data_IF_300068920537
#
_entry.id   IF_300068920537
#
_cell.length_a   1.000
_cell.length_b   1.000
_cell.length_c   1.000
_cell.angle_alpha   90.00
_cell.angle_beta   90.00
_cell.angle_gamma   90.00
#
_symmetry.space_group_name_H-M   'P 1'
#
loop_
_entity.id
_entity.type
_entity.pdbx_description
1 polymer ?
#
# COMPACT_ATOMS: atom_id res chain seq x y z
N UNK A 1 12.83 -22.24 -28.66
CA UNK A 1 11.91 -22.02 -27.83
C UNK A 1 10.70 -21.23 -28.92
N UNK A 2 9.56 -21.43 -29.07
CA UNK A 2 8.80 -20.73 -29.99
C UNK A 2 7.69 -19.81 -29.24
N UNK A 3 7.44 -18.50 -29.86
CA UNK A 3 6.95 -17.36 -29.04
C UNK A 3 5.99 -17.88 -28.53
N UNK A 4 4.74 -19.08 -28.46
CA UNK A 4 4.03 -19.71 -27.80
C UNK A 4 4.20 -20.44 -26.87
N UNK A 5 5.32 -21.42 -26.75
CA UNK A 5 5.78 -21.41 -26.10
C UNK A 5 6.16 -20.63 -24.46
N UNK A 6 6.91 -19.68 -25.21
CA UNK A 6 7.15 -18.56 -23.65
C UNK A 6 6.10 -17.76 -23.61
N UNK A 7 5.15 -17.59 -24.44
CA UNK A 7 3.58 -16.91 -23.72
C UNK A 7 3.20 -17.77 -22.60
N UNK A 8 2.80 -19.72 -23.25
CA UNK A 8 2.85 -20.43 -22.19
C UNK A 8 3.07 -20.37 -20.86
N UNK A 9 4.59 -20.56 -21.03
CA UNK A 9 5.76 -20.89 -19.49
C UNK A 9 5.20 -19.57 -18.79
N UNK A 10 5.61 -18.26 -19.36
CA UNK A 10 5.60 -17.25 -18.60
C UNK A 10 3.71 -16.56 -17.71
N UNK A 11 2.66 -17.18 -18.82
CA UNK A 11 1.28 -16.81 -18.59
C UNK A 11 0.13 -18.48 -18.99
N UNK A 12 -0.43 -18.60 -17.83
CA UNK A 12 -1.59 -20.05 -18.11
C UNK A 12 -2.20 -19.42 -19.62
N UNK A 13 -2.79 -20.22 -20.63
CA UNK A 13 -3.62 -20.54 -21.52
C UNK A 13 -5.25 -19.60 -21.70
N UNK A 14 -4.96 -18.87 -20.14
CA UNK A 14 -6.48 -18.34 -20.52
C UNK A 14 -6.42 -16.70 -19.46
N UNK A 15 -6.40 -17.13 -18.65
CA UNK A 15 -6.22 -15.78 -16.88
C UNK A 15 -5.28 -16.12 -16.32
N UNK A 16 -4.16 -15.21 -16.20
CA UNK A 16 -3.28 -14.91 -14.88
C UNK A 16 -4.02 -13.86 -13.83
N UNK A 17 -3.67 -14.13 -12.63
CA UNK A 17 -3.84 -13.33 -12.04
C UNK A 17 -2.19 -12.63 -11.23
N UNK A 18 -2.33 -11.27 -11.64
CA UNK A 18 -1.75 -10.64 -10.84
C UNK A 18 -1.38 -9.57 -9.93
N UNK A 19 -1.74 -10.37 -8.64
CA UNK A 19 -2.60 -9.50 -7.50
C UNK A 19 -3.52 -8.89 -8.03
N UNK A 20 -3.96 -7.43 -8.23
CA UNK A 20 -5.15 -6.85 -8.73
C UNK A 20 -5.18 -6.60 -10.26
N UNK A 21 -4.63 -7.14 -10.98
CA UNK A 21 -4.25 -6.90 -12.22
C UNK A 21 -4.64 -8.53 -13.07
N UNK A 22 -5.98 -8.83 -14.50
CA UNK A 22 -5.56 -10.09 -14.76
C UNK A 22 -4.61 -9.72 -16.35
N UNK A 23 -3.81 -10.84 -16.25
CA UNK A 23 -2.99 -10.92 -17.63
C UNK A 23 -4.08 -12.34 -18.65
N UNK A 24 -4.30 -11.51 -19.49
CA UNK A 24 -4.93 -12.07 -20.85
C UNK A 24 -3.96 -12.52 -21.85
N UNK A 25 -3.55 -13.44 -21.81
CA UNK A 25 -2.81 -14.78 -22.65
C UNK A 25 -3.79 -15.24 -23.99
N UNK A 26 -3.98 -14.54 -25.34
CA UNK A 26 -4.66 -14.32 -25.66
C UNK A 26 -4.52 -15.30 -27.44
N UNK A 27 -3.53 -15.56 -27.55
CA UNK A 27 -3.30 -16.58 -28.40
C UNK A 27 -3.76 -16.23 -29.91
N UNK A 28 -4.89 -16.59 -30.36
CA UNK A 28 -5.46 -16.18 -31.73
C UNK A 28 -6.26 -15.23 -31.51
N UNK A 29 -6.73 -14.65 -30.46
CA UNK A 29 -7.96 -13.79 -30.41
C UNK A 29 -7.28 -12.21 -30.73
N UNK A 30 -7.87 -11.67 -31.80
CA UNK A 30 -7.70 -10.07 -32.05
C UNK A 30 -8.52 -9.20 -31.09
N UNK A 31 -7.96 -8.38 -31.38
CA UNK A 31 -8.52 -6.49 -30.37
C UNK A 31 -9.55 -6.44 -30.68
N UNK A 32 -9.69 -6.99 -31.89
CA UNK A 32 -11.56 -6.36 -32.29
C UNK A 32 -12.51 -7.60 -31.44
N UNK A 33 -12.01 -8.77 -31.57
CA UNK A 33 -12.94 -9.47 -31.04
C UNK A 33 -13.14 -9.23 -29.11
N UNK A 34 -11.98 -8.88 -28.75
CA UNK A 34 -11.72 -8.76 -27.01
C UNK A 34 -13.21 -7.29 -26.80
N UNK A 35 -12.37 -6.73 -27.78
CA UNK A 35 -13.81 -5.07 -27.64
C UNK A 35 -15.05 -5.96 -28.02
N UNK A 36 -15.39 -6.27 -28.69
CA UNK A 36 -16.69 -6.62 -29.23
C UNK A 36 -17.30 -7.67 -27.87
N UNK A 37 -16.47 -8.85 -27.28
CA UNK A 37 -16.80 -10.06 -25.96
C UNK A 37 -16.55 -8.67 -25.09
N UNK A 38 -16.42 -7.41 -25.11
CA UNK A 38 -16.16 -6.56 -23.53
C UNK A 38 -14.98 -7.33 -22.68
N UNK A 39 -13.53 -8.11 -23.10
CA UNK A 39 -12.44 -8.50 -22.57
C UNK A 39 -12.21 -7.60 -22.16
N UNK A 40 -11.96 -6.17 -22.93
CA UNK A 40 -11.52 -5.57 -22.57
C UNK A 40 -12.43 -4.16 -23.06
N UNK A 41 -11.98 -2.68 -22.39
CA UNK A 41 -12.72 -1.64 -22.51
C UNK A 41 -11.20 -0.28 -23.39
N UNK A 42 -11.24 -0.37 -24.68
CA UNK A 42 -10.84 0.68 -25.12
C UNK A 42 -11.14 2.43 -24.98
N UNK A 43 -11.01 3.05 -24.90
CA UNK A 43 -11.07 4.92 -24.85
C UNK A 43 -11.24 5.05 -25.96
N UNK A 44 -9.96 4.81 -26.91
CA UNK A 44 -9.61 5.64 -28.62
C UNK A 44 -10.73 4.48 -29.75
N UNK A 45 -12.18 4.03 -29.33
CA UNK A 45 -12.42 3.69 -30.32
C UNK A 45 -12.41 4.00 -32.00
N UNK A 46 -11.80 4.96 -31.76
CA UNK A 46 -12.13 5.75 -33.62
C UNK A 46 -10.38 5.12 -33.79
N UNK A 47 -9.43 5.10 -33.51
CA UNK A 47 -8.18 4.47 -34.03
C UNK A 47 -7.96 3.42 -33.75
N UNK A 48 -8.75 2.39 -32.86
CA UNK A 48 -8.77 1.04 -32.97
C UNK A 48 -9.15 0.47 -34.20
N UNK A 49 -9.84 0.62 -35.55
CA UNK A 49 -10.13 0.10 -36.16
C UNK A 49 -8.80 -0.18 -37.50
N UNK A 50 -7.81 0.55 -37.25
CA UNK A 50 -6.55 0.07 -38.23
C UNK A 50 -5.95 -1.04 -37.53
N UNK A 51 -5.97 -1.22 -36.19
CA UNK A 51 -5.20 -2.50 -35.46
C UNK A 51 -6.11 -3.52 -35.10
N UNK A 52 -7.21 -3.59 -35.51
CA UNK A 52 -8.48 -4.47 -35.14
C UNK A 52 -8.53 -5.65 -35.11
N UNK A 53 -7.38 -6.59 -36.04
CA UNK A 53 -7.11 -7.65 -36.67
C UNK A 53 -6.02 -8.44 -35.99
N UNK A 54 -5.20 -7.17 -35.42
CA UNK A 54 -3.81 -7.57 -34.43
C UNK A 54 -3.93 -8.42 -33.46
N UNK A 55 -3.56 -9.49 -33.27
CA UNK A 55 -3.61 -10.51 -31.95
C UNK A 55 -2.11 -10.06 -31.01
N UNK A 56 -2.05 -9.10 -30.18
CA UNK A 56 -1.22 -9.23 -29.14
C UNK A 56 -1.24 -10.80 -27.95
N UNK A 57 0.17 -10.66 -27.86
CA UNK A 57 0.45 -11.99 -26.78
C UNK A 57 -0.19 -12.31 -25.86
N UNK A 58 -0.17 -10.77 -24.47
CA UNK A 58 -0.95 -11.00 -23.72
C UNK A 58 -0.89 -9.50 -23.09
N UNK A 59 -2.15 -9.21 -22.72
CA UNK A 59 -2.69 -8.27 -22.27
C UNK A 59 -2.87 -7.93 -20.67
N UNK A 60 -2.29 -6.90 -20.33
CA UNK A 60 -2.49 -7.00 -18.63
C UNK A 60 -3.61 -5.70 -18.64
N UNK A 61 -4.53 -5.95 -17.85
CA UNK A 61 -5.92 -5.31 -17.30
C UNK A 61 -6.26 -5.02 -16.05
N UNK A 62 -7.09 -3.73 -15.53
CA UNK A 62 -7.56 -3.72 -14.28
C UNK A 62 -9.04 -4.11 -14.28
N UNK A 63 -9.08 -3.83 -12.89
CA UNK A 63 -10.87 -4.68 -12.80
C UNK A 63 -12.31 -4.18 -13.48
N UNK A 64 -11.77 -2.80 -14.39
CA UNK A 64 -12.58 -2.40 -14.85
C UNK A 64 -12.43 -2.48 -16.40
N UNK A 65 -11.44 -3.39 -16.68
CA UNK A 65 -11.22 -4.07 -18.62
C UNK A 65 -10.53 -3.16 -19.25
N UNK A 66 -9.58 -1.82 -18.08
CA UNK A 66 -8.87 -1.32 -18.90
C UNK A 66 -7.51 -1.84 -18.99
N UNK A 67 -7.29 -1.52 -20.38
CA UNK A 67 -6.06 -2.02 -20.43
C UNK A 67 -4.49 -1.46 -19.91
N UNK A 68 -3.49 -1.61 -19.25
CA UNK A 68 -3.19 -1.33 -18.26
C UNK A 68 -1.45 -1.14 -18.95
N UNK A 69 -1.42 -2.17 -19.72
CA UNK A 69 0.11 -2.61 -20.38
C UNK A 69 0.45 -3.76 -21.31
N UNK A 70 1.35 -3.92 -22.00
CA UNK A 70 1.48 -4.89 -23.45
C UNK A 70 2.38 -5.44 -23.38
N UNK A 71 2.04 -6.47 -23.39
CA UNK A 71 3.08 -7.37 -23.90
C UNK A 71 3.46 -8.52 -25.21
N UNK A 72 4.62 -7.89 -25.80
CA UNK A 72 5.17 -8.93 -26.71
C UNK A 72 5.74 -10.04 -26.60
N UNK A 73 6.09 -11.20 -27.23
CA UNK A 73 6.72 -12.21 -26.72
C UNK A 73 7.49 -12.31 -28.07
N UNK A 74 9.06 -13.01 -28.36
CA UNK A 74 9.68 -13.06 -28.95
C UNK A 74 10.41 -14.39 -29.35
N UNK A 75 11.12 -15.19 -29.75
CA UNK A 75 12.03 -15.97 -29.74
C UNK A 75 13.36 -15.26 -29.69
N UNK A 76 14.20 -16.41 -28.66
CA UNK A 76 15.20 -16.03 -28.23
C UNK A 76 16.22 -14.92 -29.44
N UNK A 77 16.17 -15.99 -30.71
CA UNK A 77 16.74 -15.70 -31.90
C UNK A 77 16.66 -14.66 -32.70
N UNK A 78 15.62 -13.94 -32.70
CA UNK A 78 15.11 -12.41 -32.82
C UNK A 78 15.10 -11.73 -31.89
N UNK A 79 15.66 -12.32 -30.28
CA UNK A 79 15.85 -11.24 -29.22
C UNK A 79 16.87 -11.00 -28.67
N UNK A 80 18.34 -11.68 -29.43
CA UNK A 80 19.68 -11.66 -29.07
C UNK A 80 20.48 -10.50 -29.01
N UNK A 81 20.15 -9.73 -29.92
CA UNK A 81 20.93 -8.60 -29.96
C UNK A 81 20.08 -7.25 -30.32
N UNK A 82 20.89 -5.74 -29.67
CA UNK A 82 20.06 -4.59 -29.48
C UNK A 82 19.56 -3.89 -31.07
N UNK A 83 20.34 -4.61 -31.99
CA UNK A 83 19.16 -4.32 -33.41
C UNK A 83 17.74 -5.34 -33.58
N UNK A 84 17.68 -6.56 -32.85
CA UNK A 84 16.76 -6.75 -32.76
C UNK A 84 15.64 -6.76 -32.13
N UNK A 85 16.18 -5.91 -30.61
CA UNK A 85 15.27 -5.68 -29.71
C UNK A 85 14.22 -4.39 -29.94
N UNK A 86 15.72 -3.25 -30.74
CA UNK A 86 14.47 -2.53 -31.28
C UNK A 86 13.63 -2.47 -32.46
N UNK A 87 14.07 -3.54 -33.55
CA UNK A 87 13.16 -4.06 -34.45
C UNK A 87 11.79 -4.42 -33.59
N UNK A 88 12.30 -4.90 -32.96
CA UNK A 88 10.86 -6.18 -32.09
C UNK A 88 9.80 -4.74 -31.59
N UNK A 89 10.61 -3.62 -30.84
CA UNK A 89 9.91 -2.75 -30.24
C UNK A 89 9.01 -1.91 -31.58
N UNK A 90 9.67 -1.75 -32.25
CA UNK A 90 9.18 -0.67 -33.45
C UNK A 90 8.47 -1.39 -33.53
N UNK A 91 7.92 -2.40 -34.11
CA UNK A 91 7.36 -3.35 -34.40
C UNK A 91 5.59 -3.48 -34.11
N UNK A 92 5.81 -3.56 -32.68
CA UNK A 92 4.02 -3.46 -31.70
C UNK A 92 4.06 -2.30 -31.29
N UNK A 93 5.18 -1.29 -31.31
CA UNK A 93 4.87 0.08 -30.26
C UNK A 93 3.62 0.69 -30.83
N UNK A 94 2.92 0.60 -32.39
CA UNK A 94 2.06 1.92 -32.56
C UNK A 94 0.47 0.76 -32.27
N UNK A 95 0.67 -0.82 -31.75
CA UNK A 95 -0.30 -1.44 -31.48
C UNK A 95 -0.60 -1.07 -30.07
N UNK A 96 0.07 -0.69 -29.11
CA UNK A 96 0.40 -0.22 -27.86
C UNK A 96 -0.09 0.77 -27.01
N UNK A 97 0.45 1.90 -28.36
CA UNK A 97 -0.21 3.66 -28.75
C UNK A 97 -1.60 3.15 -28.64
N UNK A 98 -1.66 2.55 -29.70
CA UNK A 98 -3.34 2.65 -29.99
C UNK A 98 -4.42 2.04 -28.98
N UNK A 99 -3.74 1.03 -28.08
CA UNK A 99 -4.49 0.57 -27.18
C UNK A 99 -4.55 1.59 -25.76
N UNK A 100 -3.68 2.58 -26.11
CA UNK A 100 -3.66 3.87 -24.89
C UNK A 100 -3.06 3.48 -23.86
N UNK A 101 -2.13 2.34 -23.84
CA UNK A 101 -1.04 1.92 -22.52
C UNK A 101 -0.07 2.44 -22.61
N UNK A 102 0.09 2.61 -21.83
CA UNK A 102 1.75 3.58 -21.25
C UNK A 102 2.94 2.44 -20.97
N UNK A 103 2.58 1.40 -20.74
CA UNK A 103 3.68 0.64 -20.53
C UNK A 103 3.97 -0.89 -21.56
N UNK A 104 5.06 -0.92 -22.59
CA UNK A 104 5.23 -2.03 -23.38
C UNK A 104 6.03 -2.65 -22.85
N UNK A 105 6.17 -3.97 -23.02
CA UNK A 105 7.29 -4.74 -22.29
C UNK A 105 7.45 -6.11 -23.34
N UNK A 106 8.52 -6.10 -23.92
CA UNK A 106 9.45 -7.29 -25.35
C UNK A 106 9.85 -8.24 -24.44
N UNK A 107 9.61 -9.61 -24.41
CA UNK A 107 10.26 -10.29 -24.00
C UNK A 107 10.49 -11.48 -24.80
N UNK A 108 12.01 -12.37 -24.65
CA UNK A 108 12.11 -14.22 -24.63
C UNK A 108 12.03 -15.13 -23.79
N UNK A 109 11.32 -14.76 -22.64
CA UNK A 109 11.35 -15.37 -21.50
C UNK A 109 12.46 -15.33 -20.50
N UNK A 110 13.29 -14.91 -21.04
CA UNK A 110 14.50 -14.61 -19.97
C UNK A 110 15.20 -13.33 -20.17
N UNK A 111 14.61 -12.19 -20.67
CA UNK A 111 14.62 -10.56 -20.74
C UNK A 111 13.94 -10.46 -21.57
N UNK A 112 13.75 -9.54 -20.60
CA UNK A 112 12.52 -8.31 -20.48
C UNK A 112 13.26 -6.73 -20.22
N UNK A 113 12.47 -6.10 -21.39
CA UNK A 113 12.37 -4.85 -22.24
C UNK A 113 11.45 -3.93 -21.66
N UNK A 114 11.39 -3.24 -21.09
CA UNK A 114 10.26 -2.38 -20.63
C UNK A 114 10.52 -1.08 -21.15
N UNK A 115 9.29 -0.46 -21.87
CA UNK A 115 9.69 0.51 -22.94
C UNK A 115 8.19 1.52 -22.35
N UNK A 116 8.48 2.86 -22.41
CA UNK A 116 7.54 3.83 -22.15
C UNK A 116 6.56 3.84 -23.75
N UNK A 117 5.21 3.38 -23.79
CA UNK A 117 4.77 3.24 -25.46
C UNK A 117 4.24 4.92 -25.58
N UNK A 118 4.69 5.70 -25.00
CA UNK A 118 4.27 7.20 -25.44
C UNK A 118 5.48 8.14 -26.10
N UNK A 119 6.44 7.42 -25.65
CA UNK A 119 7.81 8.04 -26.04
C UNK A 119 8.90 6.93 -27.01
N UNK A 120 8.62 5.60 -26.70
CA UNK A 120 8.95 4.68 -27.54
C UNK A 120 10.49 4.51 -26.83
N UNK A 121 10.98 4.85 -25.61
CA UNK A 121 12.02 4.83 -25.01
C UNK A 121 12.36 4.12 -23.97
N UNK A 122 13.20 3.18 -23.12
CA UNK A 122 13.30 2.26 -22.22
C UNK A 122 12.93 2.98 -21.08
N UNK A 123 12.32 2.31 -20.04
CA UNK A 123 11.49 3.01 -19.17
C UNK A 123 13.12 2.47 -17.74
N UNK A 124 13.09 3.59 -17.13
CA UNK A 124 14.33 3.87 -16.39
C UNK A 124 13.88 3.76 -14.70
N UNK A 125 14.52 3.00 -13.82
CA UNK A 125 14.54 2.90 -12.37
C UNK A 125 14.62 4.48 -11.83
N UNK A 126 14.45 4.02 -10.44
CA UNK A 126 14.85 5.76 -9.88
C UNK A 126 16.57 6.33 -9.74
N UNK A 127 17.48 5.12 -10.05
CA UNK A 127 18.78 5.38 -10.48
C UNK A 127 19.41 5.59 -12.01
N UNK A 128 18.20 5.43 -12.43
CA UNK A 128 18.32 6.17 -13.55
C UNK A 128 19.00 4.54 -15.16
N UNK A 129 18.55 3.54 -14.15
CA UNK A 129 19.11 2.19 -15.14
C UNK A 129 17.80 1.83 -15.74
N UNK A 130 18.03 1.08 -16.63
CA UNK A 130 16.76 0.40 -17.22
C UNK A 130 16.18 -0.67 -16.05
N UNK A 131 14.84 -0.59 -16.77
CA UNK A 131 14.45 -1.74 -16.06
C UNK A 131 14.08 -3.13 -16.20
N UNK A 132 14.80 -4.38 -15.25
CA UNK A 132 14.99 -5.53 -16.42
C UNK A 132 13.85 -6.57 -15.51
N UNK A 133 12.89 -6.16 -14.86
CA UNK A 133 11.91 -6.29 -13.86
C UNK A 133 11.50 -7.83 -14.89
N UNK A 134 11.35 -8.88 -14.15
CA UNK A 134 10.64 -10.55 -14.80
C UNK A 134 9.38 -10.08 -14.46
N UNK A 135 8.50 -10.69 -15.73
CA UNK A 135 7.11 -10.95 -15.11
C UNK A 135 7.23 -12.02 -14.86
N UNK A 136 7.07 -13.44 -13.66
CA UNK A 136 7.13 -14.33 -13.69
C UNK A 136 5.47 -14.84 -12.81
N UNK A 137 4.24 -15.23 -13.30
CA UNK A 137 2.81 -15.33 -12.51
C UNK A 137 3.15 -15.63 -10.78
N UNK A 138 4.48 -16.29 -10.51
CA UNK A 138 4.27 -17.77 -9.32
C UNK A 138 4.61 -16.93 -7.75
N UNK A 139 5.56 -15.99 -8.20
CA UNK A 139 6.17 -15.87 -6.86
C UNK A 139 6.60 -14.51 -6.35
N UNK A 140 6.25 -13.20 -7.84
CA UNK A 140 6.48 -11.74 -7.42
C UNK A 140 5.32 -10.94 -7.87
N UNK A 141 4.11 -11.49 -7.67
CA UNK A 141 2.83 -11.06 -8.41
C UNK A 141 2.67 -9.77 -7.49
N UNK A 142 3.19 -9.48 -6.26
CA UNK A 142 2.59 -8.02 -5.85
C UNK A 142 3.68 -6.84 -6.00
N UNK A 143 4.81 -7.79 -6.06
CA UNK A 143 5.63 -6.85 -7.10
C UNK A 143 5.76 -5.84 -8.23
N UNK A 144 5.24 -6.95 -9.02
CA UNK A 144 5.35 -6.79 -10.15
C UNK A 144 3.99 -5.64 -10.73
N UNK A 145 3.13 -6.04 -9.66
CA UNK A 145 1.68 -5.30 -9.73
C UNK A 145 2.19 -3.76 -9.38
N UNK A 146 2.87 -3.78 -7.82
CA UNK A 146 2.73 -2.33 -7.71
C UNK A 146 3.88 -2.06 -8.87
N UNK A 147 5.06 -2.55 -9.04
CA UNK A 147 6.14 -1.75 -10.57
C UNK A 147 4.81 -1.18 -11.39
N UNK A 148 3.90 -2.00 -12.18
CA UNK A 148 3.19 -1.62 -13.19
C UNK A 148 2.29 -0.19 -12.56
N UNK A 149 0.81 -0.12 -11.43
CA UNK A 149 1.02 0.39 -10.90
C UNK A 149 1.87 2.09 -10.21
N UNK A 150 3.02 2.11 -10.05
CA UNK A 150 3.80 2.94 -10.14
C UNK A 150 3.83 3.89 -11.57
N UNK A 151 4.30 2.57 -12.12
CA UNK A 151 4.71 3.33 -13.58
C UNK A 151 3.45 4.24 -14.29
N UNK A 152 2.42 3.49 -14.13
CA UNK A 152 1.34 4.09 -14.67
C UNK A 152 0.62 5.40 -13.93
N UNK A 153 0.95 5.66 -12.70
CA UNK A 153 0.85 6.87 -12.07
C UNK A 153 2.95 7.81 -13.16
N UNK A 154 3.41 7.62 -13.16
CA UNK A 154 5.18 8.22 -13.21
C UNK A 154 5.09 8.39 -14.81
N UNK A 155 4.69 7.88 -15.38
CA UNK A 155 5.11 7.92 -16.96
C UNK A 155 4.20 8.69 -17.55
N UNK A 156 5.14 9.63 -18.62
CA UNK A 156 4.46 10.52 -19.12
C UNK A 156 4.85 10.34 -20.97
N UNK A 157 3.99 11.45 -22.01
CA UNK A 157 4.91 11.82 -23.00
C UNK A 157 6.74 12.59 -22.98
N UNK A 158 6.58 12.82 -21.39
CA UNK A 158 8.23 14.07 -20.98
C UNK A 158 8.61 13.00 -20.08
N UNK A 159 8.42 11.75 -19.34
CA UNK A 159 9.06 11.22 -18.64
C UNK A 159 9.17 9.55 -19.01
N UNK A 160 10.11 9.08 -18.94
CA UNK A 160 10.22 7.56 -18.70
C UNK A 160 11.08 7.04 -17.63
N UNK A 161 10.82 8.22 -16.34
CA UNK A 161 11.67 7.28 -15.61
C UNK A 161 11.07 7.56 -13.95
N UNK A 162 10.92 6.57 -13.25
CA UNK A 162 10.18 6.30 -12.10
C UNK A 162 10.49 7.32 -11.30
N UNK A 163 9.72 8.03 -10.51
CA UNK A 163 10.32 8.84 -9.46
C UNK A 163 10.71 8.40 -8.23
N UNK A 164 11.27 8.98 -7.45
CA UNK A 164 11.72 9.05 -6.13
C UNK A 164 10.81 8.87 -5.24
N UNK A 165 10.77 7.72 -4.44
CA UNK A 165 9.45 7.49 -3.17
C UNK A 165 9.49 8.53 -2.48
N UNK A 166 8.71 9.36 -1.93
CA UNK A 166 8.93 10.27 -0.79
C UNK A 166 7.86 9.91 -0.10
N UNK A 167 9.22 9.20 0.79
CA UNK A 167 8.51 8.65 2.13
C UNK A 167 7.66 9.99 3.18
N UNK A 168 6.61 10.04 3.73
CA UNK A 168 5.95 10.92 4.23
C UNK A 168 7.01 10.89 5.64
N UNK A 169 7.08 11.84 6.09
CA UNK A 169 7.45 11.66 8.09
C UNK A 169 6.26 12.39 8.63
N UNK A 170 5.30 11.84 8.95
CA UNK A 170 4.29 12.37 9.58
C UNK A 170 4.71 12.91 11.31
N UNK A 171 5.76 13.36 11.90
CA UNK A 171 6.13 13.14 13.02
C UNK A 171 5.86 14.55 13.50
N UNK A 172 5.79 15.65 12.46
CA UNK A 172 5.34 17.03 12.96
C UNK A 172 3.67 16.86 13.22
N UNK A 173 2.80 16.39 12.36
CA UNK A 173 1.39 16.08 12.93
C UNK A 173 0.98 15.35 13.81
N UNK A 174 2.27 14.29 14.38
CA UNK A 174 1.77 13.84 15.15
C UNK A 174 1.84 14.47 16.82
N UNK A 175 3.23 15.53 16.69
CA UNK A 175 3.26 16.66 17.43
C UNK A 175 1.84 17.08 17.71
N UNK A 176 1.69 17.64 16.52
CA UNK A 176 0.53 18.72 16.84
C UNK A 176 -1.10 17.73 17.20
N UNK A 177 -1.15 16.63 16.77
CA UNK A 177 -2.26 16.00 17.16
C UNK A 177 -2.04 15.28 19.03
N UNK A 178 -1.11 15.06 18.73
CA UNK A 178 -0.21 14.43 20.60
C UNK A 178 -0.85 16.00 21.49
N UNK A 179 -0.62 17.16 21.17
CA UNK A 179 -0.82 18.59 21.44
C UNK A 179 -2.70 18.90 21.79
N UNK A 180 -2.81 18.12 20.88
CA UNK A 180 -4.68 18.32 21.10
C UNK A 180 -5.06 17.31 22.04
N UNK A 181 -4.71 15.78 22.23
CA UNK A 181 -4.74 15.40 23.20
C UNK A 181 -4.33 15.16 24.70
N UNK A 182 -3.45 15.51 24.85
CA UNK A 182 -3.00 16.30 26.25
C UNK A 182 -4.24 17.42 26.45
N UNK A 183 -5.02 17.80 25.96
CA UNK A 183 -6.25 18.97 26.78
C UNK A 183 -6.90 18.17 26.98
N UNK A 184 -7.16 17.04 26.77
CA UNK A 184 -8.43 16.25 26.90
C UNK A 184 -8.20 16.09 28.37
N UNK A 185 -9.06 16.10 29.83
CA UNK A 185 -9.14 15.46 31.10
C UNK A 185 -9.07 14.20 30.98
N UNK A 186 -8.18 13.91 32.09
CA UNK A 186 -7.81 12.60 32.95
C UNK A 186 -7.31 11.89 31.37
N UNK A 187 -6.61 12.25 30.49
CA UNK A 187 -5.65 11.45 29.96
C UNK A 187 -4.25 11.81 30.23
N UNK A 188 -3.00 10.45 30.45
CA UNK A 188 -2.12 10.37 30.66
C UNK A 188 -1.43 10.70 29.06
N UNK A 189 0.27 10.72 29.10
CA UNK A 189 0.96 10.29 27.89
C UNK A 189 0.39 9.05 27.43
N UNK A 190 0.23 7.76 27.68
CA UNK A 190 0.29 6.72 27.45
C UNK A 190 -0.96 6.96 26.84
N UNK A 191 -2.15 7.19 27.20
CA UNK A 191 -2.96 7.08 26.53
C UNK A 191 -3.57 8.03 25.79
N UNK A 192 -2.79 9.33 25.37
CA UNK A 192 -2.59 10.41 24.33
C UNK A 192 -1.60 9.13 23.36
N UNK A 193 -0.89 8.70 23.80
CA UNK A 193 0.29 7.70 22.47
C UNK A 193 -0.79 6.82 21.81
N UNK A 194 -1.61 5.39 22.95
CA UNK A 194 -2.52 5.20 22.00
C UNK A 194 -3.48 5.37 21.49
N UNK A 195 -4.22 6.34 21.64
CA UNK A 195 -5.13 7.18 21.26
C UNK A 195 -4.93 7.62 19.61
N UNK A 196 -3.50 8.26 19.69
CA UNK A 196 -2.98 8.48 18.41
C UNK A 196 -2.40 6.97 17.23
N UNK A 197 -2.20 6.36 18.11
CA UNK A 197 -2.07 4.90 17.15
C UNK A 197 -3.36 4.50 16.64
N UNK A 198 -4.04 4.62 17.58
CA UNK A 198 -5.30 4.31 17.00
C UNK A 198 -6.21 5.08 16.23
N UNK A 199 -5.94 6.35 16.06
CA UNK A 199 -6.50 7.10 15.10
C UNK A 199 -5.41 7.36 13.98
N UNK A 200 -4.38 7.05 13.80
CA UNK A 200 -3.00 6.84 13.05
C UNK A 200 -3.40 5.82 12.30
N UNK A 201 -3.99 4.17 13.06
CA UNK A 201 -4.41 2.90 12.24
C UNK A 201 -5.66 3.40 11.38
N UNK A 202 -6.57 3.72 11.69
CA UNK A 202 -7.96 4.42 11.27
C UNK A 202 -7.62 5.04 9.77
N UNK A 203 -6.80 5.84 10.17
CA UNK A 203 -6.45 6.91 8.90
C UNK A 203 -5.68 5.97 7.77
N UNK A 204 -4.17 5.25 8.20
CA UNK A 204 -3.51 4.53 7.45
C UNK A 204 -4.59 2.90 6.37
N UNK A 205 -5.15 2.36 7.60
CA UNK A 205 -6.21 1.78 6.46
C UNK A 205 -7.25 1.86 6.08
N UNK A 206 -7.74 2.68 5.80
CA UNK A 206 -8.64 3.67 5.04
C UNK A 206 -7.54 4.09 3.64
N UNK A 207 -6.36 4.72 3.86
CA UNK A 207 -5.66 4.86 3.06
C UNK A 207 -5.63 3.89 1.63
N UNK A 208 -5.10 2.77 2.40
CA UNK A 208 -4.36 1.34 2.07
C UNK A 208 -5.58 0.49 1.34
N UNK A 209 -6.98 1.20 1.24
CA UNK A 209 -8.31 0.53 1.07
C UNK A 209 -8.95 -0.83 2.13
N UNK A 210 -8.36 -1.12 3.20
CA UNK A 210 -9.11 -1.90 4.20
C UNK A 210 -10.03 -1.71 4.58
N UNK A 211 -10.55 -0.50 5.38
CA UNK A 211 -11.39 -0.20 5.41
C UNK A 211 -12.48 0.18 4.81
N UNK A 212 -13.58 0.29 4.07
CA UNK A 212 -14.52 0.59 2.70
C UNK A 212 -15.54 1.46 3.59
N UNK A 213 -16.40 1.99 2.15
CA UNK A 213 -17.53 2.79 2.71
C UNK A 213 -17.39 3.23 3.77
N UNK A 214 -18.90 3.03 4.65
CA UNK A 214 -18.98 3.74 5.73
C UNK A 214 -17.54 3.70 6.92
N UNK A 215 -17.09 2.65 6.65
CA UNK A 215 -15.90 2.29 7.61
C UNK A 215 -14.46 2.92 7.51
N UNK A 216 -14.66 4.21 6.17
CA UNK A 216 -13.41 4.59 6.01
C UNK A 216 -13.53 6.57 6.43
N UNK A 217 -11.81 6.52 6.30
CA UNK A 217 -11.31 7.92 6.91
C UNK A 217 -12.92 9.17 6.03
N UNK A 218 -12.47 9.25 4.57
CA UNK A 218 -13.44 9.81 3.72
C UNK A 218 -14.99 10.25 3.83
N UNK A 219 -15.24 9.25 4.46
CA UNK A 219 -16.51 8.65 4.70
C UNK A 219 -17.08 9.23 6.04
N UNK A 220 -16.28 9.17 7.26
CA UNK A 220 -16.49 10.05 8.27
C UNK A 220 -16.37 11.47 8.56
N UNK A 221 -15.01 11.91 7.99
CA UNK A 221 -14.71 12.84 7.20
C UNK A 221 -16.19 14.12 6.68
N UNK A 222 -16.28 13.19 5.42
CA UNK A 222 -17.27 13.65 4.57
C UNK A 222 -18.89 13.82 5.59
N UNK A 223 -18.88 13.47 6.62
CA UNK A 223 -20.60 13.61 7.74
C UNK A 223 -20.31 14.87 8.43
N UNK A 224 -19.47 15.24 8.61
CA UNK A 224 -19.05 17.05 8.83
C UNK A 224 -19.70 17.86 7.89
N UNK A 225 -19.55 17.85 7.16
CA UNK A 225 -20.33 18.32 5.78
C UNK A 225 -21.84 18.23 5.45
N UNK A 226 -22.35 17.44 5.90
CA UNK A 226 -23.77 17.40 6.17
C UNK A 226 -24.30 18.48 6.85
N UNK A 227 -25.81 18.61 6.71
CA UNK A 227 -26.36 19.50 7.65
C UNK A 227 -27.37 18.89 8.20
N UNK A 228 -26.74 19.04 9.55
CA UNK A 228 -27.80 19.03 10.77
C UNK A 228 -27.07 17.68 11.56
N UNK A 229 -26.01 17.25 11.14
CA UNK A 229 -24.99 16.44 11.92
C UNK A 229 -24.33 17.37 12.83
N UNK A 230 -24.24 16.36 14.13
CA UNK A 230 -23.57 17.23 14.96
C UNK A 230 -22.30 16.19 15.59
N UNK A 231 -21.09 16.51 15.93
CA UNK A 231 -19.79 16.22 16.36
C UNK A 231 -19.85 14.81 17.07
N UNK A 232 -21.09 15.02 17.75
CA UNK A 232 -21.13 13.86 18.75
C UNK A 232 -21.55 12.65 17.79
N UNK A 233 -22.51 13.19 16.71
CA UNK A 233 -23.10 11.74 15.78
C UNK A 233 -21.93 11.21 15.05
N UNK A 234 -21.04 12.17 14.78
CA UNK A 234 -19.99 11.67 13.37
C UNK A 234 -18.97 10.93 14.89
N UNK A 235 -18.49 11.10 16.45
CA UNK A 235 -17.70 10.48 16.93
C UNK A 235 -18.51 9.19 17.37
N UNK A 236 -19.64 9.23 17.51
CA UNK A 236 -20.35 7.79 17.52
C UNK A 236 -20.61 7.11 16.05
N UNK A 237 -20.58 7.62 14.97
CA UNK A 237 -20.16 6.43 14.20
C UNK A 237 -18.74 6.21 14.02
N UNK A 238 -17.74 7.02 14.09
CA UNK A 238 -16.34 6.73 14.38
C UNK A 238 -16.41 5.25 15.33
N UNK A 239 -17.29 5.24 16.63
CA UNK A 239 -17.07 4.15 17.65
C UNK A 239 -17.29 3.35 17.27
N UNK A 240 -18.65 2.94 16.30
CA UNK A 240 -18.85 1.81 16.34
C UNK A 240 -19.41 1.59 14.87
N UNK A 241 -18.60 1.97 13.85
CA UNK A 241 -18.04 1.44 12.32
C UNK A 241 -16.58 1.39 12.47
N UNK A 242 -16.09 2.43 12.35
CA UNK A 242 -14.21 1.93 12.02
C UNK A 242 -13.80 1.70 13.17
N UNK A 243 -13.77 1.78 14.38
CA UNK A 243 -13.31 1.65 15.48
C UNK A 243 -13.37 -0.39 15.78
N UNK A 244 -14.68 -0.48 15.63
CA UNK A 244 -15.54 -1.79 15.86
C UNK A 244 -14.49 -3.09 14.33
N UNK A 245 -14.50 -2.27 13.33
CA UNK A 245 -14.05 -3.43 12.32
C UNK A 245 -12.71 -3.17 12.61
N UNK A 246 -11.81 -2.23 13.18
CA UNK A 246 -10.83 -2.54 13.14
C UNK A 246 -10.01 -3.04 14.65
N UNK A 247 -10.89 -3.47 15.36
CA UNK A 247 -10.94 -4.09 16.90
C UNK A 247 -11.14 -5.77 16.05
N UNK A 248 -12.00 -5.99 15.06
CA UNK A 248 -11.96 -7.28 14.63
C UNK A 248 -10.94 -7.91 13.62
N UNK A 249 -10.31 -6.60 13.26
CA UNK A 249 -9.02 -7.18 12.41
C UNK A 249 -7.79 -7.22 12.90
N UNK A 250 -7.96 -6.65 14.37
CA UNK A 250 -6.70 -6.69 15.48
C UNK A 250 -7.24 -7.15 16.97
N UNK A 251 -7.68 -8.44 16.67
CA UNK A 251 -8.27 -8.70 18.41
C UNK A 251 -7.51 -8.41 19.28
N UNK A 252 -8.09 -8.73 20.83
CA UNK A 252 -7.36 -8.45 21.92
C UNK A 252 -6.17 -9.63 22.30
N UNK A 253 -5.82 -9.53 22.41
CA UNK A 253 -4.17 -10.65 22.66
C UNK A 253 -4.52 -11.03 24.08
N UNK A 254 -4.14 -12.20 24.39
CA UNK A 254 -4.50 -12.97 26.00
C UNK A 254 -4.34 -12.23 26.66
N UNK A 255 -2.84 -11.52 26.89
CA UNK A 255 -2.81 -10.63 27.84
C UNK A 255 -3.69 -8.84 28.17
N UNK A 256 -4.75 -9.07 27.50
CA UNK A 256 -5.37 -8.44 26.89
C UNK A 256 -5.07 -6.80 26.53
N UNK A 257 -3.90 -7.02 26.11
CA UNK A 257 -3.26 -5.68 25.30
C UNK A 257 -4.23 -5.62 23.56
N UNK A 258 -4.23 -3.81 23.17
CA UNK A 258 -5.12 -3.95 22.27
C UNK A 258 -4.23 -2.48 21.01
N UNK A 259 -5.09 -2.51 20.05
CA UNK A 259 -4.62 -1.76 19.28
C UNK A 259 -5.60 -0.47 19.37
N UNK A 260 -6.85 -0.68 19.93
CA UNK A 260 -7.43 0.00 20.15
C UNK A 260 -7.79 0.82 21.62
N UNK A 261 -7.58 2.02 21.63
CA UNK A 261 -7.91 2.36 23.22
C UNK A 261 -9.10 2.99 23.32
N UNK A 262 -10.08 1.97 23.72
CA UNK A 262 -11.77 3.07 23.86
C UNK A 262 -11.33 3.44 24.91
N UNK A 263 -10.58 4.50 25.85
CA UNK A 263 -10.67 4.92 26.84
C UNK A 263 -11.01 6.48 26.54
N UNK A 264 -10.14 7.34 25.55
CA UNK A 264 -10.70 8.48 25.43
C UNK A 264 -12.05 9.62 24.76
N UNK A 265 -12.07 8.77 23.90
CA UNK A 265 -12.91 8.72 23.05
C UNK A 265 -14.49 8.53 23.11
N UNK A 266 -15.35 8.90 24.06
CA UNK A 266 -16.65 8.58 24.25
C UNK A 266 -17.73 9.01 23.23
N UNK A 267 -19.12 8.38 22.86
CA UNK A 267 -20.08 8.84 22.31
C UNK A 267 -21.33 7.56 22.68
N UNK A 268 -22.48 8.19 23.30
CA UNK A 268 -23.39 7.15 23.11
C UNK A 268 -25.34 8.25 22.38
N UNK A 269 -25.84 6.82 22.67
CA UNK A 269 -27.69 7.43 22.30
C UNK A 269 -28.09 7.63 23.88
N UNK A 270 -28.57 8.49 23.94
CA UNK A 270 -29.25 8.76 25.05
C UNK A 270 -30.84 8.20 25.29
N UNK A 271 -31.85 7.87 26.21
CA UNK A 271 -33.35 7.44 26.05
C UNK A 271 -33.96 7.74 24.94
N UNK A 272 -34.02 8.98 24.51
CA UNK A 272 -34.60 9.69 23.62
C UNK A 272 -33.79 9.55 22.02
N UNK A 273 -33.28 9.26 22.10
CA UNK A 273 -31.78 8.51 20.61
C UNK A 273 -31.40 9.25 20.42
N UNK A 274 -30.78 10.80 21.00
CA UNK A 274 -29.59 11.60 20.71
C UNK A 274 -28.25 11.55 20.55
N UNK A 275 -27.55 11.65 20.11
CA UNK A 275 -26.16 11.59 20.14
C UNK A 275 -25.86 12.73 21.30
N UNK A 276 -24.76 12.34 22.15
CA UNK A 276 -24.69 12.22 23.30
C UNK A 276 -22.72 11.98 22.99
N UNK A 277 -21.92 13.29 23.67
CA UNK A 277 -20.70 12.97 23.91
C UNK A 277 -20.00 14.19 24.64
N UNK A 278 -19.06 13.81 25.61
CA UNK A 278 -18.45 14.98 25.89
C UNK A 278 -17.63 15.81 25.18
N UNK A 279 -18.62 17.22 25.13
CA UNK A 279 -18.52 18.09 24.22
C UNK A 279 -16.69 18.04 23.71
N UNK A 280 -15.71 17.93 24.82
CA UNK A 280 -14.23 18.00 24.50
C UNK A 280 -13.74 17.12 23.69
N UNK A 281 -14.48 16.18 23.68
CA UNK A 281 -13.95 14.32 23.42
C UNK A 281 -14.85 14.79 21.47
N UNK A 282 -15.55 15.13 21.12
CA UNK A 282 -16.48 15.16 20.08
C UNK A 282 -15.89 16.51 18.96
N UNK A 283 -15.20 17.47 19.75
CA UNK A 283 -14.87 18.59 18.81
C UNK A 283 -12.90 18.16 19.31
N UNK A 284 -12.37 17.61 19.92
CA UNK A 284 -11.13 17.50 19.75
C UNK A 284 -11.28 15.83 18.63
N UNK A 285 -11.46 15.11 18.58
CA UNK A 285 -12.11 14.14 17.65
C UNK A 285 -12.46 14.77 16.47
N UNK A 286 -12.60 16.25 15.86
CA UNK A 286 -13.23 16.69 14.55
C UNK A 286 -11.57 17.91 14.09
N UNK A 287 -11.24 18.09 15.10
CA UNK A 287 -9.92 19.13 15.02
C UNK A 287 -8.67 17.47 14.72
N UNK A 288 -8.94 16.38 14.64
CA UNK A 288 -7.90 15.70 14.81
C UNK A 288 -8.11 14.69 13.44
N UNK A 289 -9.25 14.70 13.10
CA UNK A 289 -10.12 14.30 11.24
C UNK A 289 -9.12 15.42 10.60
N UNK A 290 -9.18 16.91 10.75
CA UNK A 290 -9.14 18.25 10.17
C UNK A 290 -7.79 18.39 10.03
N UNK A 291 -6.90 17.74 11.04
CA UNK A 291 -5.44 17.96 10.93
C UNK A 291 -4.89 16.45 9.92
N UNK A 292 -5.53 15.82 10.09
CA UNK A 292 -5.59 14.36 8.92
C UNK A 292 -5.58 14.90 7.84
N UNK A 293 -7.05 15.44 7.04
CA UNK A 293 -7.06 16.09 6.12
C UNK A 293 -6.39 16.65 5.48
N UNK A 294 -5.55 17.85 6.58
CA UNK A 294 -4.82 19.02 5.63
C UNK A 294 -3.70 18.35 5.54
N UNK A 295 -2.98 17.11 6.19
CA UNK A 295 -1.98 16.45 6.33
C UNK A 295 -2.24 15.80 4.84
N UNK A 296 -3.06 15.06 4.58
CA UNK A 296 -3.31 14.05 2.96
C UNK A 296 -3.32 15.12 1.98
N UNK A 297 -3.84 16.68 2.39
CA UNK A 297 -4.07 17.92 0.88
C UNK A 297 -2.60 18.10 0.79
N UNK A 298 -1.61 18.27 1.63
CA UNK A 298 -0.44 18.23 1.95
C UNK A 298 0.69 17.52 1.26
N UNK A 299 0.54 16.56 1.43
CA UNK A 299 1.79 15.12 1.54
C UNK A 299 1.19 13.91 1.27
N UNK A 300 -0.10 14.26 0.89
CA UNK A 300 -0.79 12.88 0.29
C UNK A 300 -0.96 11.60 1.33
N UNK A 301 -1.65 10.41 0.71
CA UNK A 301 -2.22 9.63 1.59
C UNK A 301 -0.91 8.82 2.48
N UNK A 302 -1.00 8.25 3.49
CA UNK A 302 -0.58 7.24 4.35
C UNK A 302 -0.04 5.95 3.87
N UNK A 303 0.37 6.34 2.26
CA UNK A 303 1.00 4.90 1.95
C UNK A 303 2.49 4.60 1.79
N UNK A 304 3.43 5.28 1.77
CA UNK A 304 4.71 5.33 1.76
C UNK A 304 5.03 6.29 2.99
N UNK A 305 5.03 5.31 4.41
CA UNK A 305 5.54 6.05 5.78
C UNK A 305 6.81 5.87 5.80
N UNK A 306 8.02 6.60 6.28
CA UNK A 306 9.33 6.54 6.68
C UNK A 306 9.32 5.56 7.70
N UNK A 307 10.15 4.38 7.51
CA UNK A 307 10.30 3.44 8.33
C UNK A 307 10.87 3.75 9.94
N UNK A 308 11.99 4.93 10.07
CA UNK A 308 12.08 5.12 11.63
C UNK A 308 11.00 5.87 11.93
N UNK A 309 9.47 6.54 11.61
CA UNK A 309 8.22 7.20 12.22
C UNK A 309 7.85 6.26 13.21
N UNK A 310 7.85 4.99 13.55
CA UNK A 310 7.47 4.39 15.01
C UNK A 310 8.46 4.95 16.01
N UNK A 311 9.90 4.91 15.44
CA UNK A 311 10.74 5.63 17.03
C UNK A 311 10.85 7.33 17.17
N UNK A 312 10.14 7.93 16.24
CA UNK A 312 10.57 9.45 16.22
C UNK A 312 8.83 9.61 16.83
N UNK A 313 7.80 8.67 16.38
CA UNK A 313 6.35 9.16 17.13
C UNK A 313 6.69 8.75 18.81
N UNK A 314 7.66 7.33 19.26
CA UNK A 314 7.39 6.96 20.18
C UNK A 314 8.40 8.16 20.96
N UNK A 315 9.66 8.59 20.49
CA UNK A 315 10.56 9.40 21.24
C UNK A 315 9.31 10.64 21.21
N UNK A 316 8.56 10.97 20.72
CA UNK A 316 7.86 12.56 20.23
C UNK A 316 7.00 12.55 21.47
N UNK A 317 6.15 11.50 21.55
CA UNK A 317 5.22 11.28 23.68
C UNK A 317 6.12 11.04 24.42
N UNK A 318 7.24 10.15 24.65
CA UNK A 318 8.01 10.27 25.49
C UNK A 318 8.73 11.34 25.96
N UNK A 319 9.82 12.18 25.00
CA UNK A 319 10.54 13.20 24.82
C UNK A 319 9.80 14.40 26.32
N UNK A 320 8.29 14.18 26.09
CA UNK A 320 7.81 15.32 27.23
C UNK A 320 7.91 14.77 28.31
N UNK A 321 8.37 13.22 28.94
CA UNK A 321 8.21 12.93 30.58
C UNK A 321 9.46 12.82 31.27
N UNK A 322 10.71 13.62 30.48
CA UNK A 322 11.89 13.64 31.04
C UNK A 322 11.81 14.32 32.14
N UNK A 323 11.75 12.97 33.06
CA UNK A 323 12.39 12.70 34.60
C UNK A 323 13.21 11.97 34.36
N UNK A 324 14.31 12.45 35.12
CA UNK A 324 15.81 11.92 35.37
C UNK A 324 15.77 10.10 35.01
N UNK A 325 14.55 9.13 35.36
CA UNK A 325 14.38 7.86 34.99
C UNK A 325 14.62 7.56 33.81
N UNK A 326 14.16 8.08 32.52
CA UNK A 326 14.23 7.52 31.59
C UNK A 326 15.04 8.34 30.34
N UNK A 327 16.69 8.86 31.10
CA UNK A 327 17.74 8.93 30.72
C UNK A 327 18.28 7.82 29.61
N UNK A 328 17.88 6.41 29.56
CA UNK A 328 18.35 5.64 29.59
C UNK A 328 18.09 4.38 28.17
N UNK A 329 16.89 5.05 28.10
CA UNK A 329 16.01 4.36 26.56
C UNK A 329 16.61 4.77 25.53
N UNK A 330 17.80 3.65 24.73
CA UNK A 330 18.56 3.99 23.02
C UNK A 330 17.83 3.05 22.22
N UNK A 331 17.62 3.48 21.35
CA UNK A 331 16.68 2.54 20.33
C UNK A 331 18.18 2.15 19.11
N UNK A 332 18.06 0.89 19.18
CA UNK A 332 19.30 0.74 18.11
C UNK A 332 19.37 1.26 16.71
N UNK A 333 20.45 1.83 16.31
CA UNK A 333 19.76 2.56 14.73
C UNK A 333 19.47 1.71 14.03
N UNK A 334 18.90 1.94 12.58
CA UNK A 334 18.21 1.04 11.75
C UNK A 334 19.23 0.34 10.55
N UNK A 335 20.49 1.17 10.76
CA UNK A 335 21.60 -0.03 9.70
C UNK A 335 21.94 -1.15 10.44
N UNK A 336 22.42 -0.94 11.78
CA UNK A 336 22.40 -1.70 12.77
C UNK A 336 21.69 -3.36 12.65
N UNK A 337 20.01 -2.74 13.01
CA UNK A 337 19.43 -3.64 13.18
C UNK A 337 19.36 -4.68 11.66
N UNK A 338 19.22 -4.04 10.71
CA UNK A 338 19.19 -4.53 9.01
C UNK A 338 20.21 -5.26 8.94
N UNK A 339 21.72 -4.89 9.35
CA UNK A 339 22.50 -6.00 9.39
C UNK A 339 22.53 -7.09 9.95
N UNK A 340 21.92 -7.19 11.47
CA UNK A 340 21.93 -7.91 12.36
C UNK A 340 20.77 -9.25 11.62
N UNK A 341 20.00 -8.27 11.33
CA UNK A 341 18.51 -9.35 10.87
C UNK A 341 19.36 -10.01 8.96
N UNK A 342 19.81 -9.75 8.45
CA UNK A 342 20.82 -10.10 7.02
C UNK A 342 21.36 -11.11 7.20
N UNK A 343 22.32 -11.13 8.18
CA UNK A 343 23.02 -12.36 8.70
C UNK A 343 22.26 -13.54 9.42
N UNK A 344 20.84 -13.28 9.93
CA UNK A 344 19.79 -14.56 9.82
C UNK A 344 19.17 -15.30 8.53
N UNK A 345 18.83 -16.18 8.77
CA UNK A 345 18.14 -16.72 6.97
C UNK A 345 16.97 -17.12 7.44
N UNK A 346 16.19 -15.67 7.49
CA UNK A 346 14.49 -15.69 7.46
C UNK A 346 13.90 -16.02 6.68
N UNK A 347 12.78 -17.40 7.24
CA UNK A 347 11.70 -17.90 6.08
C UNK A 347 10.29 -17.93 6.09
N UNK A 348 9.66 -18.37 5.44
CA UNK A 348 8.44 -18.39 5.54
C UNK A 348 7.68 -19.11 6.74
N UNK A 349 7.40 -19.31 7.88
CA UNK A 349 6.97 -20.17 8.41
C UNK A 349 7.84 -20.05 9.67
N UNK A 350 8.36 -18.78 9.85
CA UNK A 350 9.17 -18.92 11.02
C UNK A 350 9.01 -18.38 12.23
N UNK A 351 9.31 -18.56 13.38
CA UNK A 351 8.52 -17.85 14.48
C UNK A 351 9.92 -17.26 14.98
N UNK A 352 10.14 -15.78 15.14
CA UNK A 352 10.95 -15.10 15.40
C UNK A 352 10.22 -14.30 16.89
N UNK A 353 10.91 -14.22 17.88
CA UNK A 353 11.10 -13.76 19.37
C UNK A 353 12.17 -12.82 19.56
N UNK A 354 11.99 -11.82 20.36
CA UNK A 354 12.27 -10.60 20.59
C UNK A 354 12.05 -10.11 22.20
N UNK A 355 13.25 -10.43 22.92
CA UNK A 355 12.81 -10.41 24.40
C UNK A 355 12.68 -9.38 25.19
N UNK A 356 13.57 -8.29 24.20
CA UNK A 356 13.69 -6.62 24.38
C UNK A 356 13.17 -5.73 23.49
N UNK A 357 11.78 -5.98 23.09
CA UNK A 357 11.77 -5.71 21.13
C UNK A 357 11.61 -4.08 21.39
N UNK A 358 11.86 -3.31 22.35
CA UNK A 358 11.52 -1.97 22.55
C UNK A 358 9.78 -1.68 21.59
N UNK A 359 10.45 -0.72 20.63
CA UNK A 359 9.32 -0.47 19.91
C UNK A 359 8.99 -1.61 18.13
N UNK A 360 10.08 -2.84 18.51
CA UNK A 360 9.64 -3.79 17.35
C UNK A 360 10.58 -3.70 16.25
N UNK A 361 11.47 -2.80 16.07
CA UNK A 361 12.72 -2.58 15.26
C UNK A 361 12.87 -4.02 14.64
N UNK A 362 13.43 -4.65 15.40
CA UNK A 362 13.96 -6.14 15.03
C UNK A 362 12.82 -6.93 14.51
N UNK A 363 12.10 -6.74 14.94
CA UNK A 363 10.34 -7.73 14.47
C UNK A 363 10.48 -7.45 13.40
N UNK A 364 10.14 -5.78 12.99
CA UNK A 364 9.61 -5.51 11.90
C UNK A 364 10.36 -5.48 10.44
N UNK A 365 12.42 -5.28 10.88
CA UNK A 365 13.02 -5.83 9.64
C UNK A 365 13.09 -7.19 9.77
N UNK A 366 12.97 -8.08 10.55
CA UNK A 366 12.55 -9.57 10.03
C UNK A 366 11.38 -10.29 9.31
N UNK A 367 10.08 -9.32 9.72
CA UNK A 367 8.80 -9.63 9.06
C UNK A 367 9.33 -8.97 6.79
N UNK A 368 9.99 -7.76 7.13
CA UNK A 368 10.17 -7.60 5.75
C UNK A 368 11.44 -8.65 4.74
N UNK A 369 11.68 -9.27 5.61
CA UNK A 369 12.66 -10.74 4.55
C UNK A 369 11.23 -11.52 4.07
N UNK A 370 10.14 -11.19 4.42
CA UNK A 370 9.54 -12.75 3.77
C UNK A 370 8.14 -11.20 2.76
N UNK A 371 8.26 -11.96 1.78
CA UNK A 371 7.35 -11.50 0.81
C UNK A 371 5.84 -11.91 1.33
N UNK A 372 5.09 -10.16 1.60
CA UNK A 372 3.76 -10.50 1.91
C UNK A 372 3.87 -11.08 3.41
N UNK A 373 4.38 -10.02 4.34
CA UNK A 373 4.27 -11.65 5.81
C UNK A 373 2.90 -11.11 6.61
N UNK A 374 2.22 -10.76 5.88
CA UNK A 374 0.61 -10.56 5.79
C UNK A 374 -0.41 -9.98 5.46
N UNK A 375 -1.40 -10.80 4.97
CA UNK A 375 -2.19 -10.43 4.22
C UNK A 375 -3.49 -10.40 4.60
N UNK A 376 -4.39 -9.85 3.95
CA UNK A 376 -5.63 -9.70 4.90
C UNK A 376 -6.98 -10.48 3.51
N UNK A 377 -7.12 -11.72 4.06
CA UNK A 377 -8.13 -12.63 3.49
C UNK A 377 -9.28 -12.53 4.39
N UNK A 378 -10.80 -12.50 3.36
CA UNK A 378 -12.31 -12.48 3.59
C UNK A 378 -12.13 -11.89 5.34
N UNK A 379 -11.77 -10.79 5.35
CA UNK A 379 -11.66 -9.96 6.68
C UNK A 379 -10.44 -10.01 7.97
N UNK A 380 -9.78 -11.18 7.61
CA UNK A 380 -8.62 -12.29 8.49
C UNK A 380 -7.25 -11.53 8.46
N UNK A 381 -6.40 -11.64 9.19
CA UNK A 381 -5.29 -11.21 9.02
C UNK A 381 -4.60 -12.86 8.63
N UNK A 382 -4.37 -13.15 7.60
CA UNK A 382 -3.24 -14.47 7.52
C UNK A 382 -1.63 -14.09 7.57
N UNK A 383 -0.75 -14.79 8.06
CA UNK A 383 0.46 -14.11 9.01
C UNK A 383 1.32 -15.35 7.83
N UNK A 384 2.07 -15.46 7.35
CA UNK A 384 3.64 -15.98 7.28
C UNK A 384 4.62 -16.81 7.89
N UNK A 385 4.51 -15.40 8.61
CA UNK A 385 5.35 -15.55 9.88
C UNK A 385 5.40 -14.92 11.24
N UNK A 386 5.54 -16.12 12.51
CA UNK A 386 5.59 -15.47 13.61
C UNK A 386 5.98 -14.42 14.32
N UNK A 387 5.34 -13.50 15.28
CA UNK A 387 6.56 -12.54 15.20
C UNK A 387 6.08 -12.35 16.70
N UNK A 388 6.87 -12.47 17.86
CA UNK A 388 6.58 -12.42 19.55
C UNK A 388 7.71 -11.40 20.12
N UNK A 389 6.97 -10.21 20.33
CA UNK A 389 7.59 -8.94 20.96
C UNK A 389 7.83 -8.86 22.67
N UNK A 390 8.64 -8.76 23.67
CA UNK A 390 8.35 -8.46 25.03
C UNK A 390 9.15 -7.45 25.58
N UNK A 391 8.74 -6.52 26.16
CA UNK A 391 9.25 -5.75 26.46
C UNK A 391 8.66 -5.12 28.09
N UNK A 392 9.84 -5.23 29.12
CA UNK A 392 9.46 -5.09 30.20
C UNK A 392 9.08 -3.32 30.53
N UNK A 393 7.98 -3.19 30.68
CA UNK A 393 7.84 -1.51 30.97
C UNK A 393 7.86 -2.01 32.55
N UNK A 394 8.73 -0.74 32.86
CA UNK A 394 8.94 -0.16 34.44
C UNK A 394 7.56 0.42 35.08
N UNK A 395 6.77 0.11 36.22
CA UNK A 395 5.74 0.44 36.80
C UNK A 395 6.54 1.57 37.24
N UNK A 396 5.88 2.89 37.62
CA UNK A 396 6.47 3.91 38.32
C UNK A 396 7.32 3.33 39.89
N UNK A 397 6.59 2.27 40.24
CA UNK A 397 7.02 1.40 41.36
C UNK A 397 8.33 0.49 41.75
N UNK A 398 9.22 0.55 40.40
CA UNK A 398 10.50 -0.34 40.29
C UNK A 398 9.97 -1.49 40.14
#
# INVERSE_FOLDING_TARGET
MSEQTIQNDLFSNTVTILDKYECLSLGATTIGDLIAGKRIVCNKVKTAVKNKGKKPDVLIVDSSRKVIAYIECKKPDEFNTNKKIEAAIKQEIEVAKELGVKIFVVTDGSKFVWVNALTSQPILDEQGNEIVAEIKPKNEERKIAMLIERLTIDLSSSNNQLQQIKYSDPTNLAKKIGGLLKNIKFTTPKDSLYTFVELFLFKYLSDINILTTTENFDYIWNLYNEDGRSEAEVLYRYIHEPREKISKLFPEAPDKTSVINGFVFHAEKDADGNYISNNADATTFHEVMRLFKEYEDAEGKFIDINRDFKSKLFETFTKQERTKENAGKYFTPLKIVKGMVDMVDIKEGDEICDPACGVGKFLLEAALKIDEPFTFENGHVVKKIKLYGYEKEMDEKG
#
